data_IF_499043277721
#
_entry.id   IF_499043277721
#
_cell.length_a   1.000
_cell.length_b   1.000
_cell.length_c   1.000
_cell.angle_alpha   90.00
_cell.angle_beta   90.00
_cell.angle_gamma   90.00
#
_symmetry.space_group_name_H-M   'P 1'
#
loop_
_entity.id
_entity.type
_entity.pdbx_description
1 polymer ?
#
# COMPACT_ATOMS: atom_id res chain seq x y z
N UNK A 1 -11.92 -29.38 -13.66
CA UNK A 1 -12.18 -27.90 -14.07
C UNK A 1 -13.39 -27.26 -13.05
N UNK A 2 -14.87 -27.82 -13.00
CA UNK A 2 -15.36 -27.50 -11.92
C UNK A 2 -15.22 -27.87 -10.26
N UNK A 3 -14.21 -28.34 -9.69
CA UNK A 3 -13.57 -28.27 -8.43
C UNK A 3 -12.41 -27.00 -8.50
N UNK A 4 -12.03 -26.59 -10.03
CA UNK A 4 -10.94 -25.31 -9.35
C UNK A 4 -12.00 -24.56 -9.60
N UNK A 5 -13.40 -24.18 -10.25
CA UNK A 5 -14.02 -23.24 -9.82
C UNK A 5 -15.00 -23.13 -8.50
N UNK A 6 -14.56 -24.52 -7.74
CA UNK A 6 -15.37 -24.55 -6.50
C UNK A 6 -14.14 -23.91 -5.83
N UNK A 7 -12.95 -24.55 -5.50
CA UNK A 7 -11.53 -23.65 -5.24
C UNK A 7 -11.61 -22.07 -4.77
N UNK A 8 -12.09 -21.91 -6.27
CA UNK A 8 -11.67 -20.40 -6.45
C UNK A 8 -13.00 -19.51 -5.49
N UNK A 9 -14.10 -20.07 -5.80
CA UNK A 9 -15.58 -19.18 -5.05
C UNK A 9 -15.03 -19.72 -3.89
N UNK A 10 -14.59 -20.88 -3.15
CA UNK A 10 -14.33 -20.90 -1.47
C UNK A 10 -13.37 -19.79 -0.78
N UNK A 11 -12.34 -19.57 -1.74
CA UNK A 11 -11.19 -17.87 -1.39
C UNK A 11 -11.74 -16.96 -1.72
N UNK A 12 -12.55 -17.07 -2.75
CA UNK A 12 -13.32 -15.42 -3.09
C UNK A 12 -14.24 -15.27 -2.04
N UNK A 13 -15.33 -15.96 -1.50
CA UNK A 13 -16.23 -16.13 -0.32
C UNK A 13 -15.42 -15.40 0.84
N UNK A 14 -14.26 -16.20 1.69
CA UNK A 14 -13.17 -16.31 2.73
C UNK A 14 -12.74 -14.63 2.24
N UNK A 15 -12.26 -14.41 1.15
CA UNK A 15 -11.69 -13.01 0.66
C UNK A 15 -12.91 -11.56 0.85
N UNK A 16 -13.88 -12.00 1.10
CA UNK A 16 -15.62 -11.26 0.94
C UNK A 16 -15.54 -10.76 2.24
N UNK A 17 -15.43 -11.50 3.25
CA UNK A 17 -15.04 -11.58 4.69
C UNK A 17 -14.22 -11.22 5.56
N UNK A 18 -12.96 -11.27 4.45
CA UNK A 18 -11.86 -10.41 5.04
C UNK A 18 -11.77 -8.84 4.67
N UNK A 19 -12.09 -8.51 3.28
CA UNK A 19 -12.28 -7.14 3.04
C UNK A 19 -13.36 -6.43 3.73
N UNK A 20 -14.35 -7.24 4.39
CA UNK A 20 -15.14 -6.51 5.34
C UNK A 20 -14.98 -6.16 6.84
N UNK A 21 -14.44 -7.00 6.88
CA UNK A 21 -13.39 -6.97 8.32
C UNK A 21 -12.10 -5.89 8.28
N UNK A 22 -11.54 -5.51 7.16
CA UNK A 22 -10.79 -4.54 7.19
C UNK A 22 -11.58 -3.44 7.06
N UNK A 23 -12.63 -3.35 5.95
CA UNK A 23 -13.48 -2.02 5.92
C UNK A 23 -13.83 -1.53 7.36
N UNK A 24 -14.14 -2.50 7.93
CA UNK A 24 -14.54 -2.35 9.52
C UNK A 24 -13.31 -1.63 10.02
N UNK A 25 -12.29 -2.43 10.37
CA UNK A 25 -11.06 -1.71 10.87
C UNK A 25 -10.98 0.16 10.14
N UNK A 26 -10.93 0.07 9.15
CA UNK A 26 -10.26 1.62 8.45
C UNK A 26 -11.88 2.92 9.09
N UNK A 27 -12.56 2.25 9.40
CA UNK A 27 -13.67 3.12 10.09
C UNK A 27 -13.56 3.28 11.54
N UNK A 28 -13.08 2.02 12.27
CA UNK A 28 -12.17 2.52 13.82
C UNK A 28 -11.29 2.83 13.78
N UNK A 29 -10.43 2.83 12.82
CA UNK A 29 -9.17 3.61 12.70
C UNK A 29 -8.97 5.03 12.50
N UNK A 30 -10.57 5.39 11.72
CA UNK A 30 -10.32 6.73 11.15
C UNK A 30 -11.27 7.84 12.09
N UNK A 31 -12.28 6.05 12.98
CA UNK A 31 -12.94 7.12 14.35
C UNK A 31 -11.72 7.46 15.14
N UNK A 32 -10.61 6.57 15.88
CA UNK A 32 -9.71 6.34 16.62
C UNK A 32 -8.77 8.16 16.23
N UNK A 33 -8.47 7.75 15.13
CA UNK A 33 -7.46 9.20 14.37
C UNK A 33 -8.14 10.86 14.58
N UNK A 34 -9.56 10.47 15.02
CA UNK A 34 -10.42 11.42 15.54
C UNK A 34 -10.01 12.28 17.02
N UNK A 35 -9.17 13.56 17.10
CA UNK A 35 -8.86 14.13 18.23
C UNK A 35 -9.95 14.53 19.44
N UNK A 36 -11.31 13.92 19.08
CA UNK A 36 -12.70 14.20 20.44
C UNK A 36 -12.54 13.18 21.08
N UNK A 37 -12.16 11.97 20.33
CA UNK A 37 -12.07 10.68 21.25
C UNK A 37 -11.30 10.60 22.94
N UNK A 38 -11.46 10.23 23.40
CA UNK A 38 -10.98 9.86 24.74
C UNK A 38 -10.43 8.72 24.82
N UNK A 39 -8.96 8.85 25.61
CA UNK A 39 -7.87 7.54 25.42
C UNK A 39 -9.02 6.20 25.74
N UNK A 40 -9.86 6.46 26.56
CA UNK A 40 -11.35 4.70 27.18
C UNK A 40 -11.25 4.43 25.41
N UNK A 41 -12.19 5.47 25.04
CA UNK A 41 -12.47 5.17 23.86
C UNK A 41 -11.57 4.60 22.73
N UNK A 42 -10.35 5.04 22.77
CA UNK A 42 -9.68 4.30 21.32
C UNK A 42 -8.76 2.87 22.31
N UNK A 43 -9.12 2.86 23.24
CA UNK A 43 -8.76 1.26 23.94
C UNK A 43 -9.85 0.50 23.76
N UNK A 44 -10.98 0.90 23.46
CA UNK A 44 -11.77 0.01 23.15
C UNK A 44 -12.28 -0.32 21.61
N UNK A 45 -11.68 0.98 21.01
CA UNK A 45 -11.72 0.56 19.29
C UNK A 45 -10.01 -0.54 18.86
N UNK A 46 -9.38 0.08 19.91
CA UNK A 46 -8.50 -1.30 19.89
C UNK A 46 -8.34 -2.49 20.06
N UNK A 47 -9.52 -3.04 21.32
CA UNK A 47 -10.09 -4.43 21.74
C UNK A 47 -10.93 -4.67 20.60
N UNK A 48 -11.52 -4.14 19.68
CA UNK A 48 -11.80 -4.18 18.29
C UNK A 48 -11.12 -5.00 17.20
N UNK A 49 -10.28 -3.53 16.89
CA UNK A 49 -9.61 -4.11 15.94
C UNK A 49 -9.01 -5.08 16.08
N UNK A 50 -7.96 -5.21 17.66
CA UNK A 50 -7.48 -7.14 17.72
C UNK A 50 -8.22 -8.15 17.65
N UNK A 51 -9.59 -8.27 17.73
CA UNK A 51 -10.98 -9.55 17.84
C UNK A 51 -10.74 -9.13 15.91
N UNK A 52 -10.57 -8.20 15.24
CA UNK A 52 -10.97 -8.39 14.02
C UNK A 52 -9.53 -8.46 13.34
N UNK A 53 -8.45 -8.87 13.97
CA UNK A 53 -7.23 -8.72 13.43
C UNK A 53 -7.28 -10.56 13.50
N UNK A 54 -7.83 -10.73 14.88
CA UNK A 54 -7.72 -12.42 15.05
C UNK A 54 -8.41 -13.24 14.39
N UNK A 55 -9.84 -12.65 14.18
CA UNK A 55 -10.22 -13.41 13.36
C UNK A 55 -9.91 -13.34 11.71
N UNK A 56 -9.59 -12.14 11.16
CA UNK A 56 -8.69 -12.12 10.07
C UNK A 56 -7.77 -13.36 9.60
N UNK A 57 -6.82 -14.16 10.94
CA UNK A 57 -6.00 -14.86 10.70
C UNK A 57 -6.53 -16.10 11.23
N UNK A 58 -7.50 -15.94 11.98
CA UNK A 58 -8.69 -17.60 11.79
C UNK A 58 -9.22 -17.74 10.55
N UNK A 59 -9.81 -16.85 10.03
CA UNK A 59 -10.01 -17.03 8.52
C UNK A 59 -9.01 -16.98 7.47
N UNK A 60 -8.36 -16.57 7.25
CA UNK A 60 -6.89 -17.53 6.47
C UNK A 60 -6.31 -18.35 7.09
N UNK A 61 -6.42 -18.93 8.35
CA UNK A 61 -6.04 -20.54 8.54
C UNK A 61 -6.82 -21.69 8.76
N UNK A 62 -8.35 -21.41 8.54
CA UNK A 62 -9.37 -22.24 8.65
C UNK A 62 -10.13 -22.19 6.89
N UNK A 63 -9.84 -21.44 5.86
CA UNK A 63 -10.07 -21.66 4.95
C UNK A 63 -9.45 -22.53 3.98
N UNK A 64 -10.27 -23.79 3.83
CA UNK A 64 -9.74 -24.94 2.68
C UNK A 64 -11.00 -25.78 1.78
N UNK A 65 -10.64 -26.15 1.22
CA UNK A 65 -10.89 -26.74 -0.15
C UNK A 65 -10.08 -28.27 -0.30
N UNK A 66 -11.09 -29.36 -0.30
CA UNK A 66 -10.34 -30.76 0.00
C UNK A 66 -9.30 -30.79 0.41
N UNK A 67 -9.05 -30.26 1.93
CA UNK A 67 -7.43 -30.65 2.53
C UNK A 67 -6.54 -29.48 2.26
N UNK A 68 -6.99 -28.60 1.17
CA UNK A 68 -5.70 -27.52 1.07
C UNK A 68 -5.80 -26.05 1.56
N UNK A 69 -5.33 -25.55 2.75
CA UNK A 69 -5.56 -24.23 2.67
C UNK A 69 -5.43 -23.36 1.75
N UNK A 70 -6.37 -22.76 1.65
CA UNK A 70 -6.38 -21.72 0.27
C UNK A 70 -5.84 -20.04 0.56
N UNK A 71 -5.52 -19.77 1.86
CA UNK A 71 -5.10 -17.98 2.29
C UNK A 71 -4.32 -18.25 3.17
N UNK A 72 -3.86 -19.56 3.87
CA UNK A 72 -2.69 -19.71 4.96
C UNK A 72 -1.26 -19.42 4.26
N UNK A 73 -1.16 -19.35 2.94
CA UNK A 73 0.40 -19.64 2.51
C UNK A 73 0.36 -21.20 2.00
N UNK A 74 2.25 -21.50 1.75
CA UNK A 74 2.28 -22.56 1.35
C UNK A 74 4.29 -22.88 1.72
N UNK A 75 4.52 -23.84 2.50
CA UNK A 75 5.43 -24.12 2.16
C UNK A 75 6.54 -23.85 4.09
N UNK A 76 7.60 -22.74 3.70
CA UNK A 76 7.99 -22.88 5.65
C UNK A 76 8.08 -21.14 6.00
N UNK A 77 7.95 -20.16 6.55
CA UNK A 77 8.02 -19.31 6.93
C UNK A 77 9.29 -18.21 6.57
N UNK A 78 8.93 -17.80 5.49
CA UNK A 78 10.45 -16.43 5.28
C UNK A 78 9.85 -15.69 5.66
N UNK A 79 10.64 -14.41 5.64
CA UNK A 79 11.12 -12.84 6.07
C UNK A 79 10.03 -12.03 5.04
N UNK A 80 9.65 -11.18 5.05
CA UNK A 80 9.22 -10.15 4.18
C UNK A 80 8.85 -8.77 4.74
N UNK A 81 9.19 -8.13 3.73
CA UNK A 81 9.19 -7.02 3.56
C UNK A 81 7.84 -5.99 3.30
N UNK A 82 7.89 -5.63 4.87
CA UNK A 82 6.83 -4.48 4.90
C UNK A 82 6.55 -3.30 4.10
N UNK A 83 5.52 -2.60 3.68
CA UNK A 83 5.47 -1.32 3.05
C UNK A 83 5.90 -0.05 3.63
N UNK A 84 6.12 0.83 3.33
CA UNK A 84 6.97 1.90 3.66
C UNK A 84 5.75 3.23 3.78
N UNK A 85 5.58 4.06 4.52
CA UNK A 85 4.61 4.57 4.65
C UNK A 85 5.31 6.08 4.75
N UNK A 86 4.92 7.47 4.66
CA UNK A 86 5.24 8.65 4.61
C UNK A 86 4.81 9.38 5.96
N UNK A 87 4.08 8.63 6.68
CA UNK A 87 3.93 9.33 8.18
C UNK A 87 2.61 10.31 8.04
N UNK A 88 1.69 10.55 6.95
CA UNK A 88 1.03 11.60 6.56
C UNK A 88 1.72 12.80 6.16
N UNK A 89 3.05 13.07 6.02
CA UNK A 89 4.14 14.66 6.15
C UNK A 89 3.54 15.20 5.02
N UNK A 90 3.44 16.25 4.61
CA UNK A 90 3.76 16.76 3.65
C UNK A 90 4.86 16.91 2.58
N UNK A 91 4.59 16.61 1.23
CA UNK A 91 5.73 16.96 0.42
C UNK A 91 6.68 15.47 0.59
N UNK A 92 6.40 14.44 1.30
CA UNK A 92 7.63 13.37 1.60
C UNK A 92 7.26 12.61 -0.02
N UNK A 93 8.35 11.98 -0.29
CA UNK A 93 8.26 11.00 -1.47
C UNK A 93 9.24 9.59 -0.80
N UNK A 94 8.22 8.60 -1.39
CA UNK A 94 9.04 7.22 -1.09
C UNK A 94 9.65 6.50 -2.81
N UNK A 95 10.65 6.24 -2.78
CA UNK A 95 11.11 5.33 -3.63
C UNK A 95 11.45 4.37 -3.46
N UNK A 96 10.79 3.13 -3.89
CA UNK A 96 11.11 1.72 -3.80
C UNK A 96 12.38 1.21 -4.42
N UNK A 97 13.54 0.66 -3.56
CA UNK A 97 14.63 -0.09 -4.09
C UNK A 97 14.58 -1.62 -3.54
N UNK A 98 13.11 -2.06 -3.24
CA UNK A 98 13.16 -3.48 -2.33
C UNK A 98 13.35 -3.57 -1.20
N UNK A 99 14.36 -3.90 -0.80
CA UNK A 99 14.42 -3.92 0.84
C UNK A 99 14.73 -2.72 1.56
N UNK A 100 15.02 -1.58 0.42
CA UNK A 100 14.74 -0.44 1.26
C UNK A 100 14.15 0.56 0.63
N UNK A 101 14.09 1.66 1.19
CA UNK A 101 13.46 2.66 0.65
C UNK A 101 14.12 4.24 0.72
N UNK A 102 14.60 5.20 -0.66
CA UNK A 102 14.70 6.34 -0.30
C UNK A 102 13.63 7.47 -0.09
N UNK A 103 13.96 8.11 0.68
CA UNK A 103 12.87 8.97 1.42
C UNK A 103 13.64 10.34 0.73
N UNK A 104 12.73 11.17 0.33
CA UNK A 104 12.83 12.81 0.36
C UNK A 104 12.04 13.14 0.68
N UNK A 105 12.83 14.58 1.75
CA UNK A 105 12.08 15.17 2.39
C UNK A 105 11.45 16.59 1.49
N UNK A 106 10.42 17.35 2.03
CA UNK A 106 10.11 18.93 1.59
C UNK A 106 11.14 19.64 2.08
N UNK A 107 12.07 20.21 1.54
CA UNK A 107 13.32 21.31 2.15
C UNK A 107 12.71 22.72 2.65
N UNK A 108 12.33 22.88 4.06
CA UNK A 108 12.24 23.46 4.80
C UNK A 108 13.03 25.13 4.92
N UNK A 109 12.52 26.08 5.00
CA UNK A 109 13.10 27.39 5.37
C UNK A 109 12.80 27.58 6.54
N UNK A 110 13.67 29.16 6.81
CA UNK A 110 13.53 29.32 8.59
C UNK A 110 11.62 30.48 7.95
N UNK A 111 10.78 30.14 9.11
CA UNK A 111 9.18 31.04 9.24
C UNK A 111 8.48 30.11 8.36
N UNK A 112 8.69 28.92 7.59
CA UNK A 112 8.04 27.71 6.91
C UNK A 112 7.17 26.97 8.59
N UNK A 113 6.13 27.01 8.47
CA UNK A 113 4.63 26.18 9.18
C UNK A 113 4.89 24.60 8.76
N UNK A 114 5.39 23.25 9.61
CA UNK A 114 5.21 22.50 9.49
C UNK A 114 3.93 21.38 10.58
N UNK A 115 3.34 20.67 10.11
CA UNK A 115 2.61 19.77 10.74
C UNK A 115 3.32 18.18 10.95
N UNK A 116 3.84 18.15 12.35
CA UNK A 116 4.47 16.94 12.42
C UNK A 116 3.89 16.00 13.54
N UNK A 117 3.33 14.61 13.54
CA UNK A 117 2.83 13.91 14.89
C UNK A 117 1.50 14.50 15.30
N UNK A 118 0.56 15.57 14.42
CA UNK A 118 -0.56 16.34 14.94
C UNK A 118 -0.20 17.64 15.02
N UNK A 119 1.37 18.10 15.48
CA UNK A 119 1.47 19.35 16.51
C UNK A 119 2.41 19.97 15.27
N UNK A 120 1.91 20.96 15.06
CA UNK A 120 2.59 22.39 14.44
C UNK A 120 3.80 22.77 14.49
N UNK A 121 4.55 22.90 13.66
CA UNK A 121 5.87 23.58 14.75
C UNK A 121 5.86 24.78 13.33
N UNK A 122 6.90 25.28 13.86
CA UNK A 122 7.40 26.84 13.05
C UNK A 122 8.81 26.94 13.06
N UNK A 123 9.42 26.49 11.79
CA UNK A 123 10.91 26.55 11.35
C UNK A 123 11.80 27.90 12.06
N UNK A 124 12.56 28.30 13.39
CA UNK A 124 13.33 29.20 13.46
C UNK A 124 14.55 29.08 12.77
N UNK A 125 15.10 30.30 12.95
CA UNK A 125 16.75 29.99 12.57
C UNK A 125 17.54 30.92 13.87
N UNK A 126 18.61 31.26 13.33
CA UNK A 126 19.61 32.00 14.27
C UNK A 126 19.42 33.58 14.35
N UNK A 127 19.42 33.94 15.26
CA UNK A 127 19.24 36.10 15.13
C UNK A 127 20.06 36.52 14.15
N UNK A 128 21.39 35.95 13.74
CA UNK A 128 21.97 36.55 12.83
C UNK A 128 21.72 36.17 11.35
N UNK A 129 21.40 35.01 10.96
CA UNK A 129 20.89 34.77 9.82
C UNK A 129 19.32 35.71 9.53
N UNK A 130 18.35 35.74 10.66
CA UNK A 130 17.36 36.44 10.40
C UNK A 130 17.61 38.00 10.33
N UNK A 131 18.13 38.60 10.99
CA UNK A 131 19.23 39.63 10.88
C UNK A 131 19.50 40.05 9.35
N UNK A 132 20.32 39.42 8.64
CA UNK A 132 20.82 39.20 7.00
C UNK A 132 19.75 39.44 6.39
N UNK A 133 18.78 39.36 6.70
CA UNK A 133 17.40 39.25 5.56
C UNK A 133 16.66 40.34 5.63
N UNK A 134 17.21 41.43 6.85
CA UNK A 134 16.64 42.70 6.97
C UNK A 134 17.78 43.93 5.77
N UNK A 135 17.35 44.12 4.68
CA UNK A 135 18.09 44.50 3.44
C UNK A 135 18.34 46.41 3.27
N UNK A 136 18.91 46.57 2.75
CA UNK A 136 18.67 48.40 2.65
C UNK A 136 17.42 48.02 1.32
N UNK A 137 16.47 49.26 0.97
CA UNK A 137 15.88 49.83 0.27
C UNK A 137 16.24 50.89 -0.58
N UNK A 138 15.74 51.77 -1.41
CA UNK A 138 16.35 52.87 -1.97
C UNK A 138 15.46 54.04 -1.26
N UNK A 139 16.01 55.43 -1.31
CA UNK A 139 15.31 56.53 -0.75
C UNK A 139 13.65 56.70 -0.89
N UNK A 140 13.45 56.08 -2.03
CA UNK A 140 12.47 56.02 -3.13
C UNK A 140 11.81 55.12 -2.76
N UNK A 141 12.15 53.85 -2.49
CA UNK A 141 11.49 52.63 -2.48
C UNK A 141 12.15 51.52 -1.07
N UNK A 142 11.75 52.15 0.04
CA UNK A 142 12.06 51.39 1.45
C UNK A 142 11.10 50.42 1.29
N UNK A 143 12.38 49.49 1.87
CA UNK A 143 11.61 48.27 2.33
C UNK A 143 11.12 48.16 3.52
N UNK A 144 9.93 47.25 4.03
CA UNK A 144 9.27 47.50 5.35
C UNK A 144 9.81 45.94 6.14
N UNK A 145 9.63 46.35 7.64
CA UNK A 145 9.95 45.34 8.02
C UNK A 145 9.18 45.30 9.37
N UNK A 146 8.72 44.64 9.96
CA UNK A 146 7.94 44.39 10.98
C UNK A 146 9.12 43.47 12.33
N UNK A 147 9.89 44.59 12.96
CA UNK A 147 10.80 43.73 14.10
C UNK A 147 10.55 43.81 15.65
N UNK A 148 9.73 42.53 16.30
CA UNK A 148 9.35 43.16 17.48
C UNK A 148 7.99 43.53 17.73
N UNK A 149 7.16 43.25 16.81
CA UNK A 149 5.54 43.93 16.56
C UNK A 149 5.97 44.86 16.19
N UNK A 150 6.77 45.73 16.28
CA UNK A 150 6.99 47.20 15.84
C UNK A 150 7.24 47.64 13.82
N UNK A 151 6.68 48.35 13.24
CA UNK A 151 7.37 48.30 11.73
C UNK A 151 7.93 49.60 11.57
N UNK A 152 9.16 49.24 10.45
CA UNK A 152 9.81 50.09 10.33
C UNK A 152 10.21 50.51 8.82
N UNK A 153 10.86 51.23 8.05
CA UNK A 153 11.22 51.38 6.80
C UNK A 153 12.62 51.14 6.77
N UNK A 154 13.11 50.53 5.53
CA UNK A 154 14.64 50.73 5.43
C UNK A 154 14.87 51.00 4.08
N UNK A 155 15.85 52.68 4.31
CA UNK A 155 15.65 53.68 2.85
C UNK A 155 17.32 52.85 2.46
N UNK A 156 18.25 53.63 1.91
CA UNK A 156 19.40 53.37 1.23
C UNK A 156 20.11 53.46 2.82
N UNK A 157 20.28 54.47 3.69
CA UNK A 157 21.00 54.85 4.42
C UNK A 157 20.73 54.79 5.93
N UNK A 158 19.43 55.37 5.97
CA UNK A 158 18.56 55.50 7.13
C UNK A 158 17.35 54.62 7.50
N UNK A 159 17.00 54.41 8.98
CA UNK A 159 15.49 53.54 8.79
C UNK A 159 14.81 54.86 9.34
N UNK A 160 13.54 54.40 8.97
CA UNK A 160 12.10 55.49 8.98
C UNK A 160 11.55 54.51 9.91
N UNK A 161 10.55 55.28 10.70
CA UNK A 161 9.33 55.03 11.40
C UNK A 161 8.15 54.27 9.82
N UNK A 162 6.89 53.84 10.67
CA UNK A 162 5.97 53.99 9.78
C UNK A 162 4.88 54.99 9.16
N UNK A 163 5.38 56.29 9.65
CA UNK A 163 4.76 57.43 9.12
C UNK A 163 5.91 58.12 8.27
N UNK A 164 6.97 57.23 8.16
CA UNK A 164 8.22 58.20 7.02
C UNK A 164 8.99 58.43 7.48
N UNK A 165 9.25 59.01 8.71
CA UNK A 165 10.13 59.59 9.39
C UNK A 165 10.97 59.08 9.90
N UNK A 166 12.32 59.43 10.30
CA UNK A 166 13.68 59.12 10.44
C UNK A 166 13.70 58.82 11.99
N UNK A 167 14.53 57.96 12.16
CA UNK A 167 14.26 57.47 13.90
C UNK A 167 15.68 57.42 14.06
N UNK A 168 16.00 57.87 15.28
CA UNK A 168 16.97 57.76 15.80
C UNK A 168 17.84 57.03 16.68
N UNK A 169 18.54 56.46 16.12
CA UNK A 169 19.37 55.59 16.55
C UNK A 169 18.81 55.25 18.90
N UNK A 170 19.19 56.10 19.23
CA UNK A 170 18.75 56.56 20.48
C UNK A 170 17.30 55.62 20.93
N UNK A 171 16.12 56.00 19.92
CA UNK A 171 15.19 55.74 20.11
C UNK A 171 14.77 54.01 19.74
N UNK A 172 15.41 53.58 19.04
CA UNK A 172 16.17 52.33 18.70
C UNK A 172 16.60 51.17 19.35
N UNK A 173 18.25 51.58 19.83
CA UNK A 173 18.53 50.68 20.72
C UNK A 173 17.91 51.39 22.83
N UNK A 174 17.14 51.97 22.96
CA UNK A 174 16.94 52.42 24.30
C UNK A 174 17.84 53.48 24.81
N UNK A 175 18.96 53.68 24.44
CA UNK A 175 20.06 53.86 24.90
C UNK A 175 20.40 55.68 24.47
N UNK A 176 20.49 56.74 25.26
CA UNK A 176 20.48 57.85 25.24
C UNK A 176 21.82 58.54 24.91
N UNK A 177 22.64 57.27 25.04
CA UNK A 177 24.19 58.13 24.63
C UNK A 177 24.72 57.50 23.41
N UNK A 178 23.40 57.09 22.26
CA UNK A 178 23.75 56.59 20.94
C UNK A 178 22.95 57.97 20.26
N UNK A 179 24.08 58.85 19.67
CA UNK A 179 23.78 59.79 18.62
C UNK A 179 23.63 59.85 17.41
N UNK A 180 22.72 60.47 16.58
CA UNK A 180 22.84 60.26 14.89
C UNK A 180 21.22 59.45 14.54
N UNK A 181 21.31 59.49 13.47
CA UNK A 181 20.04 59.13 12.60
C UNK A 181 20.26 57.14 12.67
N UNK A 182 19.31 56.68 13.02
CA UNK A 182 19.26 54.89 12.90
C UNK A 182 19.86 54.60 11.28
N UNK A 183 20.97 53.34 11.03
CA UNK A 183 21.01 52.68 10.24
C UNK A 183 20.28 51.05 9.61
N UNK A 184 20.69 50.88 8.93
CA UNK A 184 20.04 49.23 8.63
C UNK A 184 21.15 48.49 9.59
N UNK A 185 22.38 48.22 10.10
CA UNK A 185 22.91 48.04 11.00
C UNK A 185 22.53 48.03 12.42
N UNK A 186 21.82 49.22 12.80
CA UNK A 186 20.85 49.08 14.41
C UNK A 186 19.86 48.40 14.40
N UNK A 187 19.42 48.30 13.49
CA UNK A 187 18.17 47.89 13.40
C UNK A 187 18.03 46.01 13.12
N UNK A 188 18.99 45.53 12.19
CA UNK A 188 19.71 44.16 12.26
C UNK A 188 20.20 43.63 13.63
N UNK A 189 21.23 44.65 14.65
CA UNK A 189 21.35 44.23 16.15
C UNK A 189 20.12 44.54 17.27
N UNK A 190 18.97 44.66 16.70
CA UNK A 190 17.90 44.40 17.83
C UNK A 190 17.68 43.11 17.18
N UNK A 191 17.71 42.44 16.43
CA UNK A 191 17.17 41.16 16.31
C UNK A 191 18.32 40.31 17.23
N UNK A 192 17.31 39.69 18.28
CA UNK A 192 18.20 39.01 19.01
C UNK A 192 17.44 37.95 19.40
N UNK A 193 18.20 36.74 20.05
CA UNK A 193 17.62 35.37 20.58
C UNK A 193 16.19 36.05 20.87
N UNK A 194 15.14 34.83 20.76
CA UNK A 194 13.43 35.57 21.05
C UNK A 194 12.80 36.69 20.11
N UNK A 195 13.51 36.93 18.99
CA UNK A 195 12.96 38.00 18.42
C UNK A 195 12.40 37.61 16.81
N UNK A 196 10.88 38.30 16.86
CA UNK A 196 10.10 37.95 15.75
C UNK A 196 10.38 39.35 14.70
N UNK A 197 10.73 38.52 13.01
CA UNK A 197 11.02 39.99 12.13
C UNK A 197 9.70 39.23 11.03
N UNK A 198 9.29 39.91 10.77
CA UNK A 198 8.14 39.69 9.37
C UNK A 198 8.17 40.62 8.44
N UNK A 199 8.65 39.84 7.06
CA UNK A 199 9.05 40.33 6.18
C UNK A 199 7.90 40.07 4.97
N UNK A 200 6.90 41.10 4.20
CA UNK A 200 5.61 41.05 3.90
C UNK A 200 4.64 40.09 4.40
N UNK A 201 4.47 38.76 4.36
CA UNK A 201 3.87 38.03 4.50
C UNK A 201 4.10 37.07 5.30
N UNK A 202 5.88 36.64 5.75
CA UNK A 202 6.45 35.51 6.44
C UNK A 202 6.82 36.01 7.38
N UNK A 203 6.55 35.15 8.80
CA UNK A 203 7.34 35.63 10.52
C UNK A 203 8.47 34.60 10.74
N UNK A 204 8.95 35.42 10.76
CA UNK A 204 10.33 34.72 11.03
C UNK A 204 11.22 34.55 12.67
N UNK A 205 11.45 34.24 13.38
CA UNK A 205 11.98 33.29 14.87
C UNK A 205 13.17 33.46 14.96
N UNK A 206 14.01 34.25 16.08
CA UNK A 206 15.33 34.02 16.28
C UNK A 206 14.97 32.92 17.44
N UNK A 207 15.92 32.04 17.10
CA UNK A 207 15.74 30.91 18.11
C UNK A 207 16.28 31.43 19.67
N UNK A 208 16.15 30.65 20.26
CA UNK A 208 17.29 30.75 21.50
C UNK A 208 17.03 29.10 21.86
N UNK A 209 18.51 28.83 21.82
CA UNK A 209 18.63 27.08 22.02
C UNK A 209 19.79 27.13 22.81
N UNK A 210 19.69 27.35 23.94
CA UNK A 210 21.04 27.29 24.70
C UNK A 210 20.94 26.33 26.03
N UNK A 211 19.54 25.89 26.14
CA UNK A 211 19.25 24.93 27.84
C UNK A 211 20.29 23.78 27.41
N UNK A 212 20.82 23.18 28.09
CA UNK A 212 21.48 21.72 27.63
C UNK A 212 21.80 21.23 26.80
N UNK A 213 22.57 22.22 26.01
CA UNK A 213 23.19 21.85 24.71
C UNK A 213 21.95 22.21 23.52
N UNK A 214 22.71 22.26 22.17
CA UNK A 214 21.71 23.50 21.17
C UNK A 214 21.05 21.98 20.96
N UNK A 215 19.84 21.52 21.24
CA UNK A 215 18.81 20.38 20.97
C UNK A 215 18.09 20.68 19.40
N UNK A 216 18.20 21.89 19.20
CA UNK A 216 17.38 22.50 17.80
C UNK A 216 15.42 22.71 18.25
N UNK A 217 15.37 22.72 19.70
CA UNK A 217 14.17 23.43 19.85
C UNK A 217 14.51 24.42 20.70
N UNK A 218 13.60 25.51 20.96
CA UNK A 218 13.71 26.84 20.95
C UNK A 218 13.36 26.57 22.48
N UNK A 219 14.51 27.31 23.26
CA UNK A 219 14.26 27.35 25.35
C UNK A 219 12.57 27.96 25.77
N UNK A 220 12.27 28.99 24.93
CA UNK A 220 10.46 29.63 25.49
C UNK A 220 9.55 28.88 24.64
N UNK A 221 9.78 28.68 23.22
CA UNK A 221 8.79 27.79 22.91
C UNK A 221 9.11 26.81 21.82
N UNK A 222 8.49 25.78 22.87
CA UNK A 222 8.67 24.56 21.95
C UNK A 222 8.02 24.18 20.76
N UNK A 223 7.44 24.96 19.94
CA UNK A 223 6.61 25.09 18.94
C UNK A 223 8.21 25.39 17.55
N UNK A 224 9.18 26.46 18.15
CA UNK A 224 9.97 26.81 17.09
C UNK A 224 11.20 26.02 16.91
N UNK A 225 11.34 25.35 15.97
CA UNK A 225 12.03 23.78 16.02
C UNK A 225 13.34 24.79 14.60
N UNK A 226 14.36 23.75 14.53
CA UNK A 226 15.45 24.05 13.74
C UNK A 226 14.72 23.00 12.46
N UNK A 227 15.15 23.34 10.91
CA UNK A 227 15.24 22.52 9.91
C UNK A 227 15.81 21.15 10.39
N UNK A 228 16.81 20.82 10.41
CA UNK A 228 17.42 19.59 11.15
C UNK A 228 16.69 19.17 12.37
N UNK A 229 15.82 19.61 13.16
CA UNK A 229 15.22 19.08 14.65
C UNK A 229 13.96 18.58 13.57
N UNK A 230 13.04 20.03 12.66
CA UNK A 230 12.38 19.18 12.13
C UNK A 230 12.23 18.07 11.08
N UNK A 231 13.43 17.96 10.08
CA UNK A 231 13.93 16.39 9.90
C UNK A 231 14.05 15.02 10.79
N UNK A 232 14.77 15.50 11.76
CA UNK A 232 15.24 14.55 12.78
C UNK A 232 13.21 13.72 13.13
N UNK A 233 12.74 14.94 13.22
CA UNK A 233 11.18 14.16 13.72
C UNK A 233 10.51 13.82 12.64
N UNK A 234 10.21 14.44 11.61
CA UNK A 234 9.52 13.69 10.12
C UNK A 234 10.67 11.99 10.07
N UNK A 235 11.58 12.09 9.99
CA UNK A 235 12.49 10.68 9.54
C UNK A 235 11.75 9.97 11.04
N UNK A 236 11.67 9.82 12.30
CA UNK A 236 11.44 9.10 13.16
C UNK A 236 10.04 8.83 12.99
N UNK A 237 9.14 9.60 12.84
CA UNK A 237 7.40 9.39 12.31
C UNK A 237 7.52 8.64 11.04
N UNK A 238 8.12 9.17 9.64
CA UNK A 238 8.19 7.92 8.62
C UNK A 238 9.10 6.40 9.09
N UNK A 239 9.86 6.44 9.97
CA UNK A 239 10.67 5.11 10.65
C UNK A 239 9.14 4.56 11.29
N UNK A 240 8.69 4.93 12.37
CA UNK A 240 7.65 4.55 13.12
C UNK A 240 6.36 3.76 12.03
N UNK A 241 5.95 5.27 11.64
CA UNK A 241 4.48 4.33 10.28
C UNK A 241 5.30 2.98 9.51
N UNK A 242 6.52 3.29 8.71
CA UNK A 242 6.69 2.14 8.42
C UNK A 242 7.36 0.74 8.74
N UNK A 243 6.95 1.18 10.27
CA UNK A 243 7.53 -0.55 11.12
C UNK A 243 6.23 -1.21 11.40
N UNK A 244 4.51 -0.32 11.02
CA UNK A 244 3.34 -1.03 11.44
C UNK A 244 3.44 -2.40 10.66
N UNK A 245 3.21 -3.82 11.07
CA UNK A 245 3.01 -4.69 10.62
C UNK A 245 4.28 -5.44 10.53
N UNK A 246 5.37 -5.18 11.37
CA UNK A 246 7.12 -5.59 10.72
C UNK A 246 6.64 -6.05 12.46
N UNK A 247 7.38 -7.70 12.20
CA UNK A 247 7.82 -8.17 13.71
C UNK A 247 9.90 -7.76 13.93
N UNK A 248 10.06 -6.96 12.81
CA UNK A 248 11.69 -6.44 13.27
C UNK A 248 11.14 -4.94 12.29
N UNK A 249 11.40 -3.51 13.40
CA UNK A 249 11.16 -2.36 12.77
C UNK A 249 12.09 -1.93 11.86
N UNK A 250 11.19 -0.77 10.65
CA UNK A 250 12.16 -0.22 10.09
C UNK A 250 12.80 0.66 10.93
N UNK A 251 14.98 0.69 10.33
CA UNK A 251 15.43 1.60 10.33
C UNK A 251 16.27 2.45 9.72
N UNK A 252 16.11 3.88 10.17
CA UNK A 252 17.31 4.62 9.27
C UNK A 252 18.66 4.08 8.97
N UNK A 253 18.96 3.69 7.61
CA UNK A 253 20.34 3.59 7.11
C UNK A 253 21.59 4.46 7.01
N UNK A 254 21.07 5.79 6.51
CA UNK A 254 21.89 6.92 6.03
C UNK A 254 22.53 7.63 7.63
N UNK A 255 21.58 7.42 8.77
CA UNK A 255 22.19 8.35 9.95
C UNK A 255 21.64 7.25 11.21
N UNK A 256 22.86 6.66 11.56
CA UNK A 256 22.59 5.58 12.52
C UNK A 256 22.37 6.43 14.17
N UNK A 257 22.61 7.98 13.95
CA UNK A 257 23.08 8.74 15.20
C UNK A 257 22.14 10.29 15.25
N UNK A 258 21.05 10.19 14.38
CA UNK A 258 19.82 11.19 14.93
C UNK A 258 20.62 12.02 14.48
N UNK A 259 21.41 12.61 14.22
CA UNK A 259 21.89 13.79 14.41
C UNK A 259 21.12 15.27 13.68
N UNK A 260 20.36 15.95 14.64
CA UNK A 260 19.61 17.00 14.06
C UNK A 260 20.21 18.79 13.78
N UNK A 261 21.54 18.88 13.46
CA UNK A 261 22.32 19.33 12.77
C UNK A 261 22.50 19.37 11.57
N UNK A 262 22.03 18.04 11.16
CA UNK A 262 22.25 17.67 9.33
C UNK A 262 20.60 18.42 8.76
N UNK A 263 20.94 19.25 8.24
CA UNK A 263 19.67 19.56 7.22
C UNK A 263 19.85 18.23 5.61
N UNK A 264 20.09 17.35 6.16
CA UNK A 264 19.59 16.03 5.25
C UNK A 264 18.28 16.65 4.34
N UNK A 265 17.83 16.38 3.61
CA UNK A 265 16.01 15.97 2.52
C UNK A 265 15.96 15.01 2.11
N UNK A 266 16.62 13.75 2.49
CA UNK A 266 17.31 12.58 1.99
C UNK A 266 17.76 11.40 2.42
N UNK A 267 17.21 10.59 2.67
CA UNK A 267 17.80 9.48 3.61
C UNK A 267 17.37 8.11 3.13
N UNK A 268 17.81 7.05 3.36
CA UNK A 268 17.58 5.65 3.18
C UNK A 268 16.63 4.93 4.21
N UNK A 269 15.45 4.33 3.87
CA UNK A 269 15.16 3.59 5.06
C UNK A 269 15.33 1.84 4.88
N UNK A 270 15.55 1.56 5.62
CA UNK A 270 15.58 -0.04 5.86
C UNK A 270 14.00 -0.55 6.21
N UNK A 271 13.30 -1.19 5.41
CA UNK A 271 12.16 -1.49 4.84
C UNK A 271 12.14 -3.10 7.23
N UNK A 272 11.01 -2.52 7.74
CA UNK A 272 10.44 -3.92 8.50
C UNK A 272 10.15 -4.69 7.89
N UNK A 273 10.33 -5.72 8.70
CA UNK A 273 10.55 -7.35 8.03
C UNK A 273 9.56 -8.17 8.71
N UNK A 274 8.56 -8.92 8.46
CA UNK A 274 7.43 -9.81 9.17
C UNK A 274 7.69 -10.95 8.54
N UNK A 275 7.33 -12.12 9.27
CA UNK A 275 7.27 -13.20 8.85
C UNK A 275 6.35 -14.12 8.76
N UNK A 276 6.05 -14.81 7.48
CA UNK A 276 5.01 -15.17 7.02
C UNK A 276 5.20 -16.12 5.97
N UNK A 277 3.87 -17.07 5.54
CA UNK A 277 4.43 -18.15 4.77
C UNK A 277 4.46 -17.46 3.00
N UNK A 278 4.90 -17.98 1.68
CA UNK A 278 4.97 -17.65 0.78
C UNK A 278 3.38 -17.90 0.02
N UNK A 279 2.81 -16.94 -0.66
CA UNK A 279 1.55 -17.58 -1.56
C UNK A 279 1.18 -19.00 -1.84
N UNK A 280 -0.20 -19.36 -1.83
CA UNK A 280 -0.36 -20.47 -2.60
C UNK A 280 -0.17 -20.93 -3.94
N UNK A 281 0.69 -21.57 -4.64
CA UNK A 281 0.73 -21.75 -6.32
C UNK A 281 -0.12 -23.45 -6.58
N UNK A 282 -0.86 -23.12 -7.43
CA UNK A 282 -1.27 -24.55 -7.83
C UNK A 282 -1.72 -24.72 -9.39
N UNK A 283 -1.69 -25.77 -9.71
CA UNK A 283 -2.26 -25.70 -11.17
C UNK A 283 -3.60 -26.54 -11.42
N UNK A 284 -4.66 -26.05 -11.84
CA UNK A 284 -6.12 -26.76 -12.51
C UNK A 284 -5.42 -27.46 -14.12
N UNK A 285 -6.00 -28.28 -14.35
CA UNK A 285 -6.01 -29.50 -15.51
C UNK A 285 -7.22 -29.15 -15.49
N UNK A 286 -6.94 -28.37 -17.06
CA UNK A 286 -8.63 -28.27 -17.95
C UNK A 286 -8.72 -28.76 -19.22
N UNK A 287 -7.64 -29.62 -19.99
CA UNK A 287 -7.88 -30.22 -20.99
C UNK A 287 -8.34 -31.81 -21.02
N UNK A 288 -8.59 -32.05 -22.22
CA UNK A 288 -8.69 -33.78 -21.75
C UNK A 288 -7.09 -34.44 -22.29
N UNK A 289 -6.17 -33.47 -22.64
CA UNK A 289 -4.59 -33.74 -23.20
C UNK A 289 -3.98 -33.63 -21.88
N UNK A 290 -2.91 -34.57 -21.78
CA UNK A 290 -1.47 -34.46 -21.33
C UNK A 290 -0.49 -33.69 -21.10
N UNK A 291 -1.11 -32.74 -22.09
CA UNK A 291 -0.11 -31.15 -22.18
C UNK A 291 -0.30 -30.25 -21.56
N UNK A 292 1.00 -29.36 -20.82
CA UNK A 292 1.14 -28.62 -20.05
C UNK A 292 0.59 -27.34 -20.22
N UNK A 293 -0.21 -27.09 -21.88
CA UNK A 293 -0.71 -25.84 -21.85
C UNK A 293 -2.31 -26.20 -21.40
N UNK A 294 -2.46 -27.14 -21.28
CA UNK A 294 -3.89 -27.41 -20.22
C UNK A 294 -3.95 -27.45 -19.18
N UNK A 295 -3.11 -26.33 -18.38
CA UNK A 295 -3.49 -26.04 -16.79
C UNK A 295 -3.14 -24.96 -16.60
N UNK A 296 -4.20 -24.34 -15.33
CA UNK A 296 -4.24 -22.99 -15.23
C UNK A 296 -3.91 -23.02 -13.83
N UNK A 297 -3.10 -21.74 -13.65
CA UNK A 297 -2.30 -21.68 -12.73
C UNK A 297 -2.78 -20.90 -12.02
N UNK A 298 -3.56 -21.36 -10.70
CA UNK A 298 -4.00 -20.20 -9.22
C UNK A 298 -2.57 -19.79 -8.50
N UNK A 299 -2.77 -18.53 -8.05
CA UNK A 299 -1.38 -18.15 -6.91
C UNK A 299 -2.66 -17.33 -6.23
N UNK A 300 -2.52 -17.94 -4.98
CA UNK A 300 -3.03 -16.81 -3.80
C UNK A 300 -2.13 -16.66 -2.66
N UNK A 301 -2.13 -15.64 -2.88
CA UNK A 301 -1.27 -14.84 -1.62
C UNK A 301 -1.46 -14.97 -0.03
N UNK A 302 -0.73 -15.22 0.64
CA UNK A 302 -0.99 -15.42 2.06
C UNK A 302 -1.97 -14.37 2.56
N UNK A 303 -3.22 -14.17 3.42
CA UNK A 303 -4.19 -13.80 3.65
C UNK A 303 -4.45 -13.09 5.16
N UNK A 304 -3.32 -13.79 5.85
CA UNK A 304 -3.12 -13.34 7.50
C UNK A 304 -2.60 -12.32 7.96
N UNK A 305 -2.84 -11.50 9.04
CA UNK A 305 -2.35 -10.06 9.37
C UNK A 305 -1.27 -9.87 8.93
N UNK A 306 0.28 -10.64 8.61
CA UNK A 306 0.91 -10.74 9.07
C UNK A 306 1.40 -10.79 7.01
N UNK A 307 0.49 -11.18 6.43
CA UNK A 307 0.70 -11.05 4.79
C UNK A 307 0.44 -9.83 4.29
N UNK A 308 -0.56 -9.37 5.03
CA UNK A 308 -1.27 -8.17 5.04
C UNK A 308 -0.97 -7.08 5.46
N UNK A 309 0.24 -7.18 5.85
CA UNK A 309 0.84 -5.75 7.07
C UNK A 309 0.29 -5.25 7.86
N UNK A 310 -0.44 -5.85 8.67
CA UNK A 310 -1.50 -4.88 9.67
C UNK A 310 -1.14 -6.01 11.11
N UNK A 311 -0.46 -6.79 11.16
CA UNK A 311 0.18 -7.87 11.81
C UNK A 311 0.20 -6.53 13.35
N UNK A 312 -0.36 -6.54 14.17
CA UNK A 312 0.28 -5.77 15.83
C UNK A 312 -0.08 -4.59 15.66
N UNK A 313 -0.97 -3.96 14.64
CA UNK A 313 -1.74 -2.71 14.37
C UNK A 313 -1.89 -2.23 15.80
N UNK A 314 -1.84 -0.78 15.59
CA UNK A 314 -2.04 0.22 17.24
C UNK A 314 -2.94 0.92 16.18
N UNK A 315 -3.99 1.42 17.66
CA UNK A 315 -4.90 2.51 17.00
C UNK A 315 -4.85 3.24 18.38
N UNK A 316 -4.59 2.75 19.64
CA UNK A 316 -5.02 3.60 20.99
C UNK A 316 -4.15 4.76 21.09
N UNK A 317 -3.46 5.50 20.05
CA UNK A 317 -3.50 7.08 20.29
C UNK A 317 -3.99 7.55 18.92
N UNK A 318 -4.22 8.67 18.72
CA UNK A 318 -4.62 9.92 17.61
C UNK A 318 -3.46 9.65 16.53
N UNK A 319 -1.97 9.44 16.86
CA UNK A 319 -1.30 9.20 15.94
C UNK A 319 -1.39 7.77 15.13
N UNK A 320 -1.18 6.99 16.57
CA UNK A 320 -1.25 5.53 15.23
C UNK A 320 -2.26 5.03 14.78
N UNK A 321 -3.38 5.40 15.03
CA UNK A 321 -4.70 5.36 14.38
C UNK A 321 -4.56 5.40 13.02
N UNK A 322 -3.55 7.30 12.65
CA UNK A 322 -3.36 7.49 11.51
C UNK A 322 -2.70 6.52 10.82
N UNK A 323 -1.90 6.27 11.44
CA UNK A 323 -0.60 5.81 10.48
C UNK A 323 -1.79 4.04 10.01
N UNK A 324 -2.05 3.51 11.18
CA UNK A 324 -3.07 2.53 11.00
C UNK A 324 -4.17 2.66 9.65
N UNK A 325 -4.51 3.91 9.15
CA UNK A 325 -5.18 3.91 8.09
C UNK A 325 -4.28 3.55 6.86
N UNK A 326 -3.73 4.08 6.76
CA UNK A 326 -2.78 3.34 5.54
C UNK A 326 -2.68 2.08 5.55
N UNK A 327 -1.74 1.76 6.67
CA UNK A 327 -1.45 0.33 6.82
C UNK A 327 -2.59 -0.82 6.12
N UNK A 328 -3.78 -0.54 6.80
CA UNK A 328 -5.31 -0.95 6.41
C UNK A 328 -5.56 -0.58 4.60
N UNK A 329 -5.46 0.59 4.24
CA UNK A 329 -5.87 0.67 3.28
C UNK A 329 -4.59 -0.05 2.01
N UNK A 330 -3.12 -0.01 2.39
CA UNK A 330 -2.87 -1.25 1.60
C UNK A 330 -3.34 -2.85 1.49
N UNK A 331 -4.03 -3.45 3.02
CA UNK A 331 -4.36 -4.12 3.02
C UNK A 331 -5.47 -4.68 2.60
N UNK A 332 -6.28 -3.66 1.99
CA UNK A 332 -8.13 -3.84 1.32
C UNK A 332 -7.26 -3.71 -0.27
N UNK A 333 -6.60 -2.92 -0.63
CA UNK A 333 -5.86 -3.12 -1.77
C UNK A 333 -5.23 -4.37 -2.22
N UNK A 334 -4.65 -4.69 -1.30
CA UNK A 334 -3.86 -6.00 -1.98
C UNK A 334 -5.71 -7.63 -1.67
N UNK A 335 -5.87 -7.24 -0.88
CA UNK A 335 -7.30 -8.71 -1.01
C UNK A 335 -8.11 -8.01 -2.06
N UNK A 336 -8.43 -6.90 -2.50
CA UNK A 336 -8.79 -6.01 -3.74
C UNK A 336 -8.45 -6.87 -4.95
N UNK A 337 -7.02 -6.68 -5.14
CA UNK A 337 -6.15 -7.17 -6.14
C UNK A 337 -6.28 -8.93 -6.32
N UNK A 338 -6.19 -9.29 -4.82
CA UNK A 338 -6.26 -10.58 -5.27
C UNK A 338 -7.68 -11.29 -5.40
N UNK A 339 -8.64 -10.89 -5.45
CA UNK A 339 -9.87 -11.23 -5.65
C UNK A 339 -10.31 -11.07 -7.00
N UNK A 340 -9.82 -9.89 -7.55
CA UNK A 340 -9.82 -9.43 -9.05
C UNK A 340 -8.92 -10.45 -9.75
N UNK A 341 -8.11 -11.29 -9.14
CA UNK A 341 -7.01 -12.12 -9.67
C UNK A 341 -7.81 -13.48 -10.08
N UNK A 342 -8.83 -13.69 -8.84
CA UNK A 342 -9.31 -15.21 -8.37
C UNK A 342 -10.89 -14.78 -9.93
N UNK A 343 -11.20 -13.63 -9.62
CA UNK A 343 -12.13 -13.62 -10.71
C UNK A 343 -11.94 -13.84 -12.48
N UNK A 344 -10.78 -13.09 -12.77
CA UNK A 344 -10.10 -13.64 -13.58
C UNK A 344 -9.95 -15.26 -14.07
N UNK A 345 -9.65 -15.68 -12.92
CA UNK A 345 -9.53 -17.35 -13.00
C UNK A 345 -10.53 -17.67 -13.17
N UNK A 346 -11.50 -17.54 -12.15
CA UNK A 346 -12.91 -18.08 -12.87
C UNK A 346 -13.78 -17.89 -14.10
N UNK A 347 -13.52 -16.94 -14.25
CA UNK A 347 -13.89 -16.65 -15.69
C UNK A 347 -12.92 -17.35 -16.74
N UNK A 348 -12.24 -17.40 -17.11
CA UNK A 348 -11.23 -18.39 -17.59
C UNK A 348 -12.06 -19.99 -17.27
N UNK A 349 -12.05 -20.65 -16.51
CA UNK A 349 -12.76 -21.52 -16.34
C UNK A 349 -13.82 -22.03 -16.70
N UNK A 350 -14.48 -21.11 -16.28
CA UNK A 350 -15.95 -20.95 -17.15
C UNK A 350 -16.16 -21.39 -18.54
N UNK A 351 -15.44 -20.30 -19.31
CA UNK A 351 -14.83 -20.12 -20.61
C UNK A 351 -14.40 -21.30 -21.27
N UNK A 352 -13.20 -22.37 -20.18
CA UNK A 352 -12.86 -23.48 -20.30
C UNK A 352 -13.72 -24.46 -20.51
N UNK A 353 -14.37 -24.14 -19.13
CA UNK A 353 -15.59 -25.46 -19.59
C UNK A 353 -17.07 -25.30 -20.87
N UNK A 354 -17.26 -24.54 -21.04
CA UNK A 354 -18.33 -24.25 -21.68
C UNK A 354 -17.47 -25.28 -23.37
N UNK A 355 -15.94 -24.43 -23.54
CA UNK A 355 -15.62 -24.98 -24.69
C UNK A 355 -15.14 -26.29 -24.62
N UNK A 356 -15.40 -27.17 -23.53
CA UNK A 356 -15.19 -28.48 -23.27
C UNK A 356 -16.28 -29.12 -23.38
N UNK A 357 -17.63 -28.67 -22.63
CA UNK A 357 -18.64 -29.31 -23.32
C UNK A 357 -19.25 -29.04 -24.80
N UNK A 358 -18.97 -28.21 -25.63
CA UNK A 358 -19.01 -28.58 -26.98
C UNK A 358 -18.29 -29.33 -27.80
N UNK A 359 -16.77 -29.78 -26.85
CA UNK A 359 -16.06 -30.43 -27.66
C UNK A 359 -16.33 -31.97 -27.35
N UNK A 360 -17.05 -32.02 -26.28
CA UNK A 360 -17.58 -33.38 -25.66
C UNK A 360 -18.30 -34.14 -26.66
N UNK A 361 -19.67 -32.35 -26.78
CA UNK A 361 -21.01 -32.69 -27.42
C UNK A 361 -20.52 -33.25 -28.96
N UNK A 362 -19.65 -32.28 -29.58
CA UNK A 362 -19.41 -32.84 -31.00
C UNK A 362 -18.60 -34.22 -30.82
N UNK A 363 -17.63 -34.56 -30.21
CA UNK A 363 -16.79 -35.89 -30.04
C UNK A 363 -17.82 -37.03 -29.53
N UNK A 364 -18.72 -36.45 -28.95
CA UNK A 364 -19.83 -37.97 -28.57
C UNK A 364 -20.74 -38.13 -29.67
N UNK A 365 -21.14 -36.90 -30.28
CA UNK A 365 -21.71 -37.17 -32.09
C UNK A 365 -20.73 -37.67 -33.13
N UNK A 366 -19.80 -37.33 -32.76
CA UNK A 366 -19.00 -37.77 -33.96
C UNK A 366 -18.73 -39.66 -33.78
N UNK A 367 -18.69 -39.93 -32.45
CA UNK A 367 -18.54 -41.24 -32.00
C UNK A 367 -19.98 -41.98 -32.46
N UNK A 368 -21.12 -41.53 -31.80
CA UNK A 368 -22.27 -42.03 -32.52
C UNK A 368 -22.48 -41.83 -33.72
N UNK A 369 -22.04 -41.40 -34.50
CA UNK A 369 -21.98 -41.18 -36.43
C UNK A 369 -21.01 -42.83 -36.91
N UNK A 370 -19.96 -42.48 -36.12
CA UNK A 370 -19.05 -43.92 -36.51
C UNK A 370 -20.14 -45.24 -35.93
N UNK A 371 -20.08 -45.04 -34.94
CA UNK A 371 -20.76 -46.43 -34.04
C UNK A 371 -22.16 -47.16 -34.81
N UNK A 372 -23.32 -46.34 -35.10
CA UNK A 372 -24.24 -46.00 -35.61
C UNK A 372 -24.27 -46.46 -36.75
N UNK A 373 -23.21 -45.68 -38.14
CA UNK A 373 -22.80 -46.68 -39.13
C UNK A 373 -22.38 -48.01 -38.96
N UNK A 374 -20.93 -48.19 -38.22
CA UNK A 374 -20.75 -49.71 -38.04
C UNK A 374 -21.57 -50.68 -37.57
N UNK A 375 -22.79 -50.44 -36.84
CA UNK A 375 -23.67 -51.08 -36.56
C UNK A 375 -24.97 -51.00 -37.27
N UNK A 376 -25.31 -50.04 -38.35
CA UNK A 376 -25.79 -50.48 -39.82
C UNK A 376 -25.04 -51.60 -40.40
N UNK A 377 -23.83 -51.18 -41.13
CA UNK A 377 -23.26 -52.48 -42.07
C UNK A 377 -22.90 -53.89 -41.48
N UNK A 378 -23.07 -53.71 -40.22
CA UNK A 378 -23.48 -55.41 -39.65
C UNK A 378 -23.98 -55.86 -39.52
N UNK A 379 -25.41 -55.15 -39.62
CA UNK A 379 -27.05 -55.42 -39.66
C UNK A 379 -27.00 -55.73 -41.20
N UNK A 380 -26.63 -55.14 -41.91
CA UNK A 380 -26.61 -55.71 -43.36
C UNK A 380 -25.74 -56.93 -43.55
N UNK A 381 -24.65 -56.69 -43.08
CA UNK A 381 -23.98 -58.03 -43.50
C UNK A 381 -24.37 -59.35 -42.99
N UNK A 382 -25.18 -59.27 -41.41
CA UNK A 382 -25.90 -60.36 -41.12
C UNK A 382 -26.94 -60.95 -41.47
N UNK A 383 -27.92 -59.76 -42.20
CA UNK A 383 -28.87 -60.01 -42.92
C UNK A 383 -28.42 -60.23 -43.85
N UNK A 384 -27.43 -60.32 -44.51
CA UNK A 384 -27.16 -61.40 -46.33
C UNK A 384 -26.56 -62.46 -45.73
N UNK A 385 -25.68 -62.18 -44.86
CA UNK A 385 -25.85 -63.78 -44.36
C UNK A 385 -26.62 -65.22 -44.21
N UNK A 386 -27.62 -64.54 -42.90
CA UNK A 386 -28.79 -65.21 -42.89
C UNK A 386 -29.36 -65.57 -44.33
N UNK A 387 -29.78 -64.80 -45.15
CA UNK A 387 -30.32 -64.71 -46.40
C UNK A 387 -29.20 -65.44 -47.23
N UNK A 388 -27.97 -65.32 -47.39
CA UNK A 388 -27.15 -66.64 -48.24
C UNK A 388 -27.32 -67.84 -47.38
N UNK A 389 -27.33 -68.32 -45.86
CA UNK A 389 -27.26 -69.35 -45.11
C UNK A 389 -29.04 -70.30 -45.86
N UNK A 390 -30.23 -69.33 -45.55
CA UNK A 390 -31.15 -70.09 -46.24
C UNK A 390 -31.40 -70.26 -47.68
N UNK A 391 -30.88 -69.10 -48.64
CA UNK A 391 -30.77 -69.53 -50.10
C UNK A 391 -30.00 -71.12 -50.00
N UNK A 392 -28.68 -71.15 -49.82
CA UNK A 392 -27.78 -72.14 -49.56
C UNK A 392 -28.39 -73.25 -48.89
N UNK A 393 -29.18 -73.44 -47.97
CA UNK A 393 -30.21 -74.81 -47.48
C UNK A 393 -31.08 -75.02 -48.75
N UNK A 394 -31.85 -73.96 -49.39
CA UNK A 394 -32.72 -74.85 -50.11
C UNK A 394 -32.01 -74.79 -51.45
N UNK A 395 -31.33 -74.41 -51.67
CA UNK A 395 -30.23 -74.98 -52.75
C UNK A 395 -29.84 -76.19 -52.78
N UNK A 396 -29.44 -76.93 -51.57
CA UNK A 396 -29.23 -77.97 -51.40
C UNK A 396 -29.81 -78.77 -51.11
N UNK A 397 -31.35 -78.77 -50.68
CA UNK A 397 -32.65 -79.66 -50.35
C UNK A 397 -33.10 -79.74 -52.27
N UNK A 398 -32.56 -78.74 -52.80
CA UNK A 398 -32.93 -78.67 -54.40
C UNK A 398 -32.19 -79.24 -54.89
N UNK A 399 -30.78 -79.06 -55.08
CA UNK A 399 -30.05 -80.49 -55.73
C UNK A 399 -29.75 -82.36 -55.10
N UNK A 400 -30.64 -82.57 -53.82
CA UNK A 400 -31.09 -83.93 -53.05
C UNK A 400 -31.75 -83.68 -53.53
N UNK A 401 -33.13 -83.22 -53.53
CA UNK A 401 -34.46 -83.94 -55.13
C UNK A 401 -34.15 -83.91 -56.32
N UNK A 402 -32.99 -83.33 -56.80
CA UNK A 402 -32.48 -83.56 -58.45
C UNK A 402 -31.81 -84.67 -58.67
N UNK A 403 -30.88 -84.99 -57.57
CA UNK A 403 -29.83 -86.42 -57.02
C UNK A 403 -31.07 -88.07 -57.19
N UNK A 404 -32.36 -87.15 -55.92
CA UNK A 404 -33.04 -88.67 -55.54
C UNK A 404 -33.88 -88.79 -56.77
N UNK A 405 -34.65 -87.56 -58.02
CA UNK A 405 -35.08 -87.62 -58.94
C UNK A 405 -34.14 -88.54 -60.18
N UNK A 406 -32.98 -88.46 -60.47
CA UNK A 406 -31.97 -89.07 -60.86
C UNK A 406 -31.95 -90.40 -60.66
N UNK A 407 -31.92 -90.68 -59.79
CA UNK A 407 -31.72 -92.43 -58.87
C UNK A 407 -32.91 -92.86 -58.96
N UNK A 408 -34.26 -92.14 -59.03
CA UNK A 408 -35.68 -92.82 -59.32
C UNK A 408 -36.05 -93.45 -60.83
N UNK A 409 -34.78 -92.27 -61.58
CA UNK A 409 -35.04 -93.14 -63.42
C UNK A 409 -34.14 -93.90 -63.43
N UNK A 410 -33.54 -94.26 -62.49
CA UNK A 410 -32.36 -95.82 -62.51
C UNK A 410 -32.78 -97.09 -62.57
N UNK A 411 -33.95 -97.07 -61.81
CA UNK A 411 -34.41 -98.25 -60.84
C UNK A 411 -35.35 -98.68 -62.08
#
# INVERSE_FOLDING_TARGET
>A
AEDGVSAVQTAEGALTEVHSMLQRMNELATQSANGTNSNTDRKAIQDEIDQLTTEIDRVSETTKFNETYLLKGDGSEKAHNVNAHDAGLDGVTLTDKGNTVDVTLKTLNAGDKISIAGKNYTIGSKAADIAAKIEAGTDTAKKSYTVNGTTYQVGATNVFDSAGNKIKKSDLTGNAGDTGDAVLKDLQDLVKDGSTVTIGTKTYTAMTDKDGGADGIDDNDSTVITDGKAYQLQTAEIVKASSIGADTAATNATNANDAYDTATTTFTLNKGSVSYKDGLSFNLHVGADADMTNKIAVNIDSMNSAGLGIKGIKADTEQDATYAIDAIADAISTVSSQRSALGAVQNRLEHTINNLDNVVENTTSAESRIRDTDMAEEMVNYSKNNILAQAGQSMLAQANQSNQGVLSLLQ
#
